data_IF_237739222521
#
_entry.id   IF_237739222521
#
_cell.length_a   1.000
_cell.length_b   1.000
_cell.length_c   1.000
_cell.angle_alpha   90.00
_cell.angle_beta   90.00
_cell.angle_gamma   90.00
#
_symmetry.space_group_name_H-M   'P 1'
#
loop_
_entity.id
_entity.type
_entity.pdbx_description
1 polymer ?
#
# COMPACT_ATOMS: atom_id res chain seq x y z
N UNK A 1 -1.49 -5.28 0.62
CA UNK A 1 -1.53 -3.90 0.90
C UNK A 1 -0.81 -2.53 1.38
N UNK A 2 0.33 -3.18 2.60
CA UNK A 2 1.20 -2.05 2.62
C UNK A 2 2.42 -2.20 2.02
N UNK A 3 2.94 -3.51 1.40
CA UNK A 3 3.41 -3.01 -0.12
C UNK A 3 3.33 -1.91 -1.12
N UNK A 4 1.77 -1.93 -1.49
CA UNK A 4 1.89 -0.89 -1.93
C UNK A 4 1.88 0.72 -1.67
N UNK A 5 1.12 0.62 -0.29
CA UNK A 5 1.54 1.91 -0.20
C UNK A 5 2.73 2.13 0.26
N UNK A 6 3.73 1.57 0.44
CA UNK A 6 5.58 2.08 0.72
C UNK A 6 6.06 2.15 -0.78
N UNK A 7 5.60 1.50 -2.23
CA UNK A 7 6.08 1.72 -3.05
C UNK A 7 5.54 2.81 -3.93
N UNK A 8 3.76 3.15 -3.93
CA UNK A 8 3.43 4.24 -4.09
C UNK A 8 4.09 6.21 -3.79
N UNK A 9 4.03 5.31 -2.43
CA UNK A 9 4.62 6.95 -2.24
C UNK A 9 6.49 6.86 -2.16
N UNK A 10 6.69 6.17 -2.61
CA UNK A 10 8.34 6.10 -3.02
C UNK A 10 8.92 5.81 -1.44
N UNK A 11 8.39 5.54 -0.38
CA UNK A 11 9.06 5.38 0.93
C UNK A 11 10.15 4.63 1.38
N UNK A 12 10.82 3.42 0.41
CA UNK A 12 11.61 2.76 0.17
C UNK A 12 12.86 3.23 -0.43
N UNK A 13 13.04 4.38 -0.91
CA UNK A 13 14.18 5.73 -1.32
C UNK A 13 14.75 5.48 -0.36
N UNK A 14 16.01 6.64 -0.52
CA UNK A 14 17.36 6.36 0.57
C UNK A 14 16.52 7.03 2.17
N UNK A 15 16.77 6.74 2.83
CA UNK A 15 17.82 6.00 3.82
C UNK A 15 16.96 3.97 3.89
N UNK A 16 15.91 3.92 3.12
CA UNK A 16 15.49 2.91 3.70
C UNK A 16 15.27 1.73 2.64
N UNK A 17 16.38 1.55 1.57
CA UNK A 17 16.38 0.50 0.72
C UNK A 17 16.84 -0.56 1.59
N UNK A 18 17.48 -0.77 2.61
CA UNK A 18 17.02 -2.22 3.32
C UNK A 18 16.24 -2.66 3.67
N UNK A 19 15.01 -1.83 4.51
CA UNK A 19 13.83 -1.93 5.07
C UNK A 19 12.89 -2.45 3.85
N UNK A 20 12.76 -2.34 2.68
CA UNK A 20 12.47 -2.57 1.85
C UNK A 20 12.84 -4.16 1.44
N UNK A 21 13.88 -4.36 1.12
CA UNK A 21 14.60 -5.75 0.74
C UNK A 21 14.01 -6.44 2.06
N UNK A 22 14.11 -6.07 3.35
CA UNK A 22 13.26 -6.81 4.84
C UNK A 22 11.45 -7.40 4.21
N UNK A 23 11.62 -6.09 4.17
CA UNK A 23 9.81 -6.33 3.61
C UNK A 23 9.49 -7.43 2.79
N UNK A 24 10.27 -7.01 1.20
CA UNK A 24 9.96 -8.13 0.56
C UNK A 24 10.28 -9.79 0.79
N UNK A 25 11.32 -9.64 1.60
CA UNK A 25 11.56 -10.95 2.14
C UNK A 25 10.22 -11.31 2.93
N UNK A 26 10.03 -10.61 4.06
CA UNK A 26 8.95 -10.88 4.49
C UNK A 26 7.67 -11.33 3.67
N UNK A 27 7.22 -10.54 2.56
CA UNK A 27 6.25 -11.10 2.04
C UNK A 27 6.60 -12.42 1.25
N UNK A 28 7.71 -12.77 0.52
CA UNK A 28 8.24 -14.02 0.21
C UNK A 28 7.54 -15.15 0.83
N UNK A 29 8.75 -14.91 2.07
CA UNK A 29 8.48 -15.87 3.33
C UNK A 29 7.05 -16.21 4.31
N UNK A 30 5.59 -14.92 3.88
CA UNK A 30 4.65 -15.57 4.11
C UNK A 30 4.01 -16.51 3.67
N UNK A 31 4.31 -16.00 1.99
CA UNK A 31 3.72 -16.47 0.65
C UNK A 31 3.85 -18.31 0.93
N UNK A 32 5.03 -18.44 1.27
CA UNK A 32 5.52 -20.13 1.74
C UNK A 32 4.99 -20.14 2.91
N UNK A 33 5.21 -19.78 3.58
CA UNK A 33 4.64 -20.21 5.10
C UNK A 33 2.99 -20.59 5.23
N UNK A 34 2.29 -18.99 4.64
CA UNK A 34 0.84 -20.09 4.54
C UNK A 34 0.55 -21.29 3.66
N UNK A 35 1.40 -21.28 2.42
CA UNK A 35 1.48 -22.15 1.52
C UNK A 35 2.00 -23.61 1.95
N UNK A 36 2.93 -23.51 3.36
CA UNK A 36 3.63 -25.11 3.55
C UNK A 36 2.23 -25.16 4.64
N UNK A 37 1.22 -23.93 5.79
CA UNK A 37 0.44 -24.39 6.44
C UNK A 37 -0.75 -24.73 6.00
N UNK A 38 -1.33 -24.25 5.14
CA UNK A 38 -2.54 -25.29 3.82
C UNK A 38 -2.27 -26.68 3.86
N UNK A 39 -1.02 -27.05 3.66
CA UNK A 39 -1.03 -27.91 2.86
C UNK A 39 -0.30 -29.15 4.12
N UNK A 40 -0.30 -28.66 5.43
CA UNK A 40 -0.32 -29.66 6.59
C UNK A 40 -1.65 -31.10 7.21
N UNK A 41 -2.59 -30.55 6.65
CA UNK A 41 -3.91 -31.36 7.02
C UNK A 41 -3.64 -32.52 5.58
N UNK A 42 -2.94 -32.33 4.70
CA UNK A 42 -2.80 -33.38 3.71
C UNK A 42 -4.26 -33.75 3.06
N UNK A 43 -5.25 -32.78 3.01
CA UNK A 43 -6.70 -32.90 2.25
C UNK A 43 -6.64 -33.32 0.94
N UNK A 44 -7.45 -33.63 0.31
CA UNK A 44 -6.86 -33.57 -1.10
C UNK A 44 -6.74 -32.07 -2.08
N UNK A 45 -7.40 -31.05 -1.58
CA UNK A 45 -6.95 -29.79 -2.76
C UNK A 45 -5.85 -29.50 -2.56
N UNK A 46 -5.49 -29.88 -0.84
CA UNK A 46 -3.80 -29.46 -0.76
C UNK A 46 -2.96 -30.12 -1.23
N UNK A 47 -3.11 -31.77 -1.40
CA UNK A 47 -1.75 -32.44 -1.41
C UNK A 47 -2.03 -32.37 -2.98
N UNK A 48 -3.14 -32.21 -3.81
CA UNK A 48 -3.04 -31.73 -5.35
C UNK A 48 -2.30 -30.55 -5.45
N UNK A 49 -2.22 -29.75 -4.74
CA UNK A 49 -1.65 -28.38 -4.49
C UNK A 49 0.18 -28.00 -4.39
N UNK A 50 0.42 -29.01 -3.57
CA UNK A 50 1.72 -29.86 -3.42
C UNK A 50 2.29 -30.49 -4.56
N UNK A 51 1.51 -31.28 -5.36
CA UNK A 51 1.65 -32.27 -6.64
C UNK A 51 2.12 -30.99 -7.53
N UNK A 52 1.28 -30.14 -7.68
CA UNK A 52 1.62 -28.89 -8.51
C UNK A 52 2.52 -28.20 -8.78
N UNK A 53 3.02 -27.30 -7.54
CA UNK A 53 3.70 -26.57 -7.01
C UNK A 53 4.81 -27.17 -6.71
N UNK A 54 5.19 -27.69 -5.35
CA UNK A 54 6.47 -28.20 -4.85
C UNK A 54 7.10 -29.59 -5.49
N UNK A 55 6.55 -30.18 -6.54
CA UNK A 55 6.68 -31.33 -6.68
C UNK A 55 6.74 -31.34 -8.56
N UNK A 56 5.80 -30.62 -8.96
CA UNK A 56 5.97 -30.25 -10.61
C UNK A 56 6.98 -29.51 -11.18
N UNK A 57 7.01 -28.05 -10.50
CA UNK A 57 7.63 -26.61 -10.45
C UNK A 57 9.19 -27.24 -10.22
N UNK A 58 9.38 -27.92 -9.08
CA UNK A 58 10.82 -28.25 -8.47
C UNK A 58 11.19 -29.46 -9.57
N UNK A 59 10.79 -30.12 -10.06
CA UNK A 59 11.24 -31.50 -11.33
C UNK A 59 11.50 -30.59 -12.52
N UNK A 60 11.09 -29.51 -12.75
CA UNK A 60 10.82 -28.73 -13.61
C UNK A 60 12.29 -27.85 -13.89
N UNK A 61 12.74 -27.72 -12.95
CA UNK A 61 14.24 -27.02 -12.81
C UNK A 61 15.39 -27.82 -13.20
N UNK A 62 16.25 -27.46 -14.47
CA UNK A 62 17.03 -27.99 -15.44
C UNK A 62 17.97 -28.31 -14.54
N UNK A 63 18.72 -29.23 -14.91
CA UNK A 63 20.01 -29.28 -14.03
C UNK A 63 20.11 -30.21 -12.73
N UNK A 64 19.08 -29.44 -11.72
CA UNK A 64 19.22 -29.61 -10.06
C UNK A 64 17.70 -30.34 -10.28
N UNK A 65 16.63 -30.08 -11.10
CA UNK A 65 15.23 -30.49 -10.41
C UNK A 65 15.19 -31.79 -10.07
N UNK A 66 16.04 -32.78 -10.35
CA UNK A 66 15.57 -34.08 -9.71
C UNK A 66 16.20 -34.70 -8.65
N UNK A 67 17.06 -33.75 -8.72
CA UNK A 67 17.74 -33.50 -7.28
C UNK A 67 17.38 -32.93 -6.11
N UNK A 68 16.95 -31.75 -6.44
CA UNK A 68 16.37 -30.93 -5.06
C UNK A 68 14.63 -31.61 -5.01
N UNK A 69 14.31 -32.58 -5.76
CA UNK A 69 13.37 -33.19 -5.47
C UNK A 69 12.93 -34.23 -4.60
N UNK A 70 14.52 -34.70 -4.69
CA UNK A 70 14.52 -35.90 -3.93
C UNK A 70 14.71 -35.83 -2.53
N UNK A 71 16.12 -33.94 -2.54
CA UNK A 71 16.42 -33.98 -1.39
C UNK A 71 15.22 -33.58 -0.50
N UNK A 72 13.94 -32.67 -0.69
CA UNK A 72 12.91 -32.55 -0.41
C UNK A 72 11.66 -33.36 -0.58
N UNK A 73 11.52 -34.51 -1.06
CA UNK A 73 10.43 -35.10 -0.60
C UNK A 73 11.18 -36.83 -0.26
N UNK A 74 12.36 -36.84 0.22
CA UNK A 74 12.77 -38.05 0.19
C UNK A 74 12.88 -39.17 -0.62
N UNK A 75 12.70 -39.14 -1.86
CA UNK A 75 12.03 -40.20 -3.20
C UNK A 75 11.19 -39.74 -3.91
N UNK A 76 9.84 -40.64 -4.54
CA UNK A 76 9.34 -39.97 -5.18
C UNK A 76 7.96 -39.01 -4.64
N UNK A 77 7.07 -38.53 -4.86
CA UNK A 77 5.61 -37.78 -4.19
C UNK A 77 4.79 -38.71 -4.50
N UNK A 78 4.10 -39.17 -3.14
CA UNK A 78 3.91 -38.54 -2.18
C UNK A 78 4.99 -38.10 -1.10
N UNK A 79 5.38 -39.34 -0.66
CA UNK A 79 6.75 -39.74 0.14
C UNK A 79 6.09 -39.62 1.28
N UNK A 80 6.93 -39.71 2.38
CA UNK A 80 6.31 -39.57 3.90
C UNK A 80 7.09 -38.62 4.98
N UNK A 81 8.11 -38.37 4.39
CA UNK A 81 8.80 -37.23 4.81
C UNK A 81 7.86 -35.58 4.65
N UNK A 82 7.40 -35.69 3.56
CA UNK A 82 7.01 -34.18 3.25
C UNK A 82 6.45 -33.69 4.40
N UNK A 83 5.03 -34.04 5.18
CA UNK A 83 4.17 -33.53 6.04
C UNK A 83 5.43 -33.22 7.05
N UNK A 84 5.87 -34.14 7.85
CA UNK A 84 7.03 -33.51 8.76
C UNK A 84 7.62 -32.82 8.94
N UNK A 85 8.42 -32.79 6.99
CA UNK A 85 9.68 -31.32 7.26
C UNK A 85 8.53 -30.02 7.27
N UNK A 86 8.02 -30.06 6.26
CA UNK A 86 6.59 -28.63 5.98
C UNK A 86 6.36 -28.54 7.48
N UNK A 87 6.09 -29.41 8.58
CA UNK A 87 5.23 -28.99 10.08
C UNK A 87 6.53 -28.66 10.63
N UNK A 88 7.62 -28.85 10.58
CA UNK A 88 9.24 -28.31 11.32
C UNK A 88 9.03 -26.93 10.62
N UNK A 89 9.01 -27.12 9.61
CA UNK A 89 9.30 -25.54 8.82
C UNK A 89 8.09 -24.55 8.80
N UNK A 90 7.03 -24.51 8.86
CA UNK A 90 5.81 -24.02 9.08
C UNK A 90 5.38 -23.55 10.75
N UNK A 91 5.86 -24.48 11.04
CA UNK A 91 5.91 -23.96 13.13
C UNK A 91 7.05 -23.48 13.66
N UNK A 92 8.06 -23.54 13.32
CA UNK A 92 9.58 -23.81 13.92
C UNK A 92 10.27 -22.50 12.78
N UNK A 93 10.71 -23.01 12.03
CA UNK A 93 11.84 -22.71 10.56
C UNK A 93 10.77 -20.69 10.40
N UNK A 94 10.35 -21.28 9.37
CA UNK A 94 10.00 -19.78 8.88
C UNK A 94 9.27 -18.77 9.84
N UNK A 95 8.19 -19.48 10.69
CA UNK A 95 8.09 -18.10 12.04
C UNK A 95 9.57 -17.67 12.27
N UNK A 96 9.97 -18.47 12.99
CA UNK A 96 11.12 -17.78 13.52
C UNK A 96 12.14 -16.65 12.70
N UNK A 97 12.37 -17.22 11.17
CA UNK A 97 12.95 -16.36 10.89
C UNK A 97 11.82 -15.03 9.94
N UNK A 98 11.06 -14.95 10.09
CA UNK A 98 9.78 -13.97 9.70
C UNK A 98 9.75 -13.27 11.13
N UNK A 99 9.76 -14.06 12.48
CA UNK A 99 9.62 -12.48 13.85
C UNK A 99 11.15 -12.32 13.89
N UNK A 100 12.18 -13.02 13.44
CA UNK A 100 13.70 -11.93 13.64
C UNK A 100 13.51 -11.26 12.43
N UNK A 101 13.25 -11.04 11.49
CA UNK A 101 13.03 -9.82 10.05
C UNK A 101 11.88 -9.31 10.64
N UNK A 102 11.32 -9.31 11.16
CA UNK A 102 9.71 -8.54 11.99
C UNK A 102 10.52 -7.63 13.10
N UNK A 103 11.17 -8.20 13.83
CA UNK A 103 12.17 -7.39 14.54
C UNK A 103 12.67 -6.25 14.44
N UNK A 104 14.13 -7.14 12.97
CA UNK A 104 14.99 -6.09 11.91
C UNK A 104 14.15 -4.76 11.83
N UNK A 105 12.85 -4.97 10.96
CA UNK A 105 12.15 -4.62 10.04
C UNK A 105 11.52 -3.03 11.07
N UNK A 106 10.55 -3.41 12.52
CA UNK A 106 10.35 -2.38 13.09
C UNK A 106 11.83 -2.09 14.20
N UNK A 107 12.73 -2.49 13.99
CA UNK A 107 14.07 -1.60 14.37
C UNK A 107 14.53 -0.57 13.74
N UNK A 108 14.51 -1.12 12.30
CA UNK A 108 15.34 0.19 11.78
C UNK A 108 14.21 1.56 11.11
N UNK A 109 12.48 1.17 11.38
CA UNK A 109 11.92 2.18 11.22
C UNK A 109 11.62 3.06 12.48
N UNK A 110 11.58 2.30 13.50
CA UNK A 110 11.88 3.12 15.16
C UNK A 110 13.41 4.02 14.89
N UNK A 111 14.21 3.75 14.48
CA UNK A 111 15.82 4.23 14.80
C UNK A 111 15.95 5.21 13.57
N UNK A 112 14.89 4.96 12.43
CA UNK A 112 15.27 5.62 11.15
C UNK A 112 14.36 6.77 11.09
N UNK A 113 13.34 6.78 12.12
CA UNK A 113 12.28 7.72 12.26
C UNK A 113 11.07 7.38 10.99
N UNK A 114 9.92 7.04 11.31
CA UNK A 114 8.90 7.16 10.24
C UNK A 114 8.84 8.15 9.35
N UNK A 115 8.56 8.00 8.04
CA UNK A 115 8.22 8.88 6.53
C UNK A 115 7.07 9.67 6.66
N UNK A 116 6.90 10.71 6.69
CA UNK A 116 5.47 11.63 6.19
C UNK A 116 5.26 12.24 4.88
N UNK A 117 3.97 12.14 4.81
CA UNK A 117 3.41 13.45 3.56
C UNK A 117 4.05 14.34 3.83
N UNK A 118 4.77 15.27 3.04
CA UNK A 118 4.68 17.12 2.62
C UNK A 118 3.13 17.53 2.98
N UNK A 119 3.56 18.49 3.86
CA UNK A 119 2.65 19.27 4.42
C UNK A 119 3.00 20.53 5.31
N UNK A 120 1.62 21.44 5.84
CA UNK A 120 2.14 22.57 6.68
C UNK A 120 3.10 22.11 8.25
N UNK A 121 4.07 22.59 7.98
CA UNK A 121 5.48 22.33 9.01
C UNK A 121 6.08 21.07 9.28
N UNK A 122 5.82 20.61 7.99
CA UNK A 122 6.69 18.77 7.62
C UNK A 122 8.40 19.65 6.79
N UNK A 123 9.05 18.85 7.12
CA UNK A 123 10.51 19.83 6.48
C UNK A 123 11.01 18.19 6.52
N UNK A 124 12.27 18.21 5.64
CA UNK A 124 12.73 16.51 5.56
C UNK A 124 13.71 16.21 6.43
N UNK A 125 13.81 17.18 7.82
CA UNK A 125 14.45 16.84 9.06
C UNK A 125 13.78 16.81 10.22
N UNK A 126 12.11 16.98 10.32
CA UNK A 126 11.52 16.76 11.55
C UNK A 126 10.44 15.51 11.60
N UNK A 127 9.40 15.16 11.76
CA UNK A 127 8.75 14.63 12.22
C UNK A 127 7.40 14.81 12.47
N UNK A 128 6.28 15.75 12.38
CA UNK A 128 5.24 16.26 12.81
C UNK A 128 3.78 14.96 12.76
N UNK A 129 3.97 14.69 14.03
CA UNK A 129 2.69 13.95 14.52
C UNK A 129 2.13 14.02 15.82
N UNK A 130 1.99 12.98 16.58
CA UNK A 130 1.31 12.48 18.05
C UNK A 130 2.44 11.75 18.49
N UNK A 131 2.67 11.87 19.83
CA UNK A 131 4.04 11.17 20.63
C UNK A 131 3.27 9.84 20.75
N UNK A 132 4.20 9.19 21.02
CA UNK A 132 3.65 7.73 21.71
C UNK A 132 2.64 7.13 22.62
N UNK A 133 3.38 7.82 23.47
CA UNK A 133 2.11 7.95 24.77
C UNK A 133 1.50 9.14 24.85
N UNK A 134 0.56 9.81 24.72
CA UNK A 134 -0.71 8.53 25.31
C UNK A 134 -1.41 8.00 24.21
N UNK A 135 -1.28 9.35 22.96
CA UNK A 135 -2.17 9.05 21.85
C UNK A 135 -2.09 7.39 20.82
N UNK A 136 -0.69 7.43 20.31
CA UNK A 136 -0.56 6.82 19.32
C UNK A 136 -0.63 5.26 19.79
N UNK A 137 -0.23 5.16 21.03
CA UNK A 137 -0.23 3.61 21.93
C UNK A 137 -1.74 3.45 22.16
N UNK A 138 -2.57 4.45 22.66
CA UNK A 138 -4.22 4.01 22.26
C UNK A 138 -5.10 3.68 21.03
N UNK A 139 -4.52 4.74 20.01
CA UNK A 139 -4.77 4.39 18.73
C UNK A 139 -4.48 2.82 18.09
N UNK A 140 -3.17 2.46 18.50
CA UNK A 140 -2.33 1.40 17.80
C UNK A 140 -3.51 -0.17 18.62
N UNK A 141 -3.44 0.26 19.71
CA UNK A 141 -4.09 -0.85 20.92
C UNK A 141 -5.38 -0.68 20.45
N UNK A 142 -6.34 0.26 20.02
CA UNK A 142 -7.51 -0.02 19.68
C UNK A 142 -7.70 -0.32 18.30
N UNK A 143 -6.85 -0.35 16.97
CA UNK A 143 -6.54 -0.71 15.78
C UNK A 143 -6.02 -2.52 16.12
N UNK A 144 -5.70 -2.97 16.78
CA UNK A 144 -5.53 -4.21 17.72
C UNK A 144 -6.19 -5.02 17.58
N UNK A 145 -7.13 -4.23 18.76
CA UNK A 145 -8.47 -4.77 18.84
C UNK A 145 -9.32 -4.97 18.16
N UNK A 146 -9.54 -4.12 17.19
CA UNK A 146 -10.58 -4.29 16.22
C UNK A 146 -10.11 -5.29 14.92
N UNK A 147 -9.23 -5.05 14.73
CA UNK A 147 -8.25 -6.30 13.30
C UNK A 147 -8.83 -7.54 14.11
N UNK A 148 -8.40 -7.59 15.43
CA UNK A 148 -8.72 -9.10 16.16
C UNK A 148 -9.86 -9.33 16.03
N UNK A 149 -10.70 -8.40 16.38
CA UNK A 149 -12.86 -8.21 16.09
C UNK A 149 -13.49 -8.86 15.26
N UNK A 150 -12.36 -8.34 14.57
CA UNK A 150 -12.80 -8.66 12.47
C UNK A 150 -12.73 -10.18 12.26
N UNK A 151 -11.34 -10.41 12.53
CA UNK A 151 -10.53 -11.95 12.69
C UNK A 151 -11.23 -13.10 12.94
N UNK A 152 -11.67 -12.53 14.35
CA UNK A 152 -12.48 -13.77 15.11
C UNK A 152 -13.61 -13.98 14.86
N UNK A 153 -14.66 -12.98 14.28
CA UNK A 153 -16.25 -12.69 13.48
C UNK A 153 -15.89 -13.45 12.29
N UNK A 154 -15.15 -13.19 11.65
CA UNK A 154 -15.10 -13.78 10.16
C UNK A 154 -14.66 -15.35 10.82
N UNK A 155 -13.52 -15.75 11.84
CA UNK A 155 -13.48 -17.07 11.78
C UNK A 155 -14.30 -17.51 12.84
N UNK A 156 -15.40 -17.14 13.32
CA UNK A 156 -16.48 -17.81 13.79
C UNK A 156 -17.89 -17.69 12.69
N UNK A 157 -17.45 -16.62 12.09
CA UNK A 157 -18.96 -16.83 11.11
C UNK A 157 -18.98 -17.38 9.67
N UNK A 158 -17.95 -17.34 9.00
CA UNK A 158 -17.46 -17.66 7.79
C UNK A 158 -16.21 -19.26 7.64
N UNK A 159 -17.02 -19.89 7.09
CA UNK A 159 -16.04 -21.10 6.98
C UNK A 159 -14.66 -20.81 5.62
N UNK A 160 -14.02 -21.95 6.09
CA UNK A 160 -12.77 -20.77 5.48
C UNK A 160 -12.15 -21.89 4.82
N UNK A 161 -11.78 -23.24 5.42
CA UNK A 161 -11.46 -24.46 4.51
C UNK A 161 -11.87 -25.80 5.05
N UNK A 162 -12.95 -26.26 4.76
CA UNK A 162 -13.79 -27.40 5.07
C UNK A 162 -12.88 -28.68 4.96
N UNK A 163 -11.94 -29.03 5.03
CA UNK A 163 -11.29 -30.41 5.05
C UNK A 163 -11.84 -31.61 4.94
N UNK A 164 -13.25 -31.85 6.20
CA UNK A 164 -13.93 -32.94 6.06
C UNK A 164 -14.95 -33.07 4.52
N UNK A 165 -14.82 -32.08 3.87
CA UNK A 165 -16.41 -32.04 2.64
C UNK A 165 -14.55 -32.73 1.85
N UNK A 166 -13.27 -32.21 1.45
CA UNK A 166 -12.78 -32.34 0.96
C UNK A 166 -12.05 -34.03 0.65
N UNK A 167 -11.82 -34.40 1.77
CA UNK A 167 -11.56 -35.63 2.48
C UNK A 167 -9.65 -35.88 2.42
N UNK A 168 -9.22 -37.15 2.67
CA UNK A 168 -7.81 -37.11 2.60
C UNK A 168 -7.52 -37.36 1.23
N UNK A 169 -6.05 -36.95 1.00
CA UNK A 169 -4.97 -36.99 -0.24
C UNK A 169 -5.36 -38.42 -0.62
N UNK A 170 -5.47 -38.51 -2.18
CA UNK A 170 -5.29 -39.95 -2.80
C UNK A 170 -4.77 -39.63 -3.91
N UNK A 171 -3.25 -39.84 -4.41
CA UNK A 171 -2.98 -39.18 -5.91
C UNK A 171 -4.14 -39.81 -7.01
N UNK A 172 -4.63 -40.52 -6.83
CA UNK A 172 -5.78 -40.99 -7.64
C UNK A 172 -6.81 -40.49 -8.35
N UNK A 173 -7.17 -39.73 -6.76
CA UNK A 173 -8.20 -38.35 -6.96
C UNK A 173 -8.27 -37.35 -7.36
N UNK A 174 -8.86 -36.40 -7.76
CA UNK A 174 -9.09 -34.96 -7.86
C UNK A 174 -10.21 -34.37 -7.59
N UNK A 175 -10.39 -32.92 -7.14
CA UNK A 175 -11.43 -32.24 -7.20
C UNK A 175 -11.81 -30.98 -8.34
N UNK A 176 -12.64 -30.74 -8.68
CA UNK A 176 -12.97 -29.83 -9.89
C UNK A 176 -12.87 -28.85 -10.02
N UNK A 177 -12.15 -28.03 -8.65
CA UNK A 177 -10.86 -27.16 -8.49
C UNK A 177 -10.37 -26.95 -7.26
N UNK A 178 -8.70 -27.14 -7.94
CA UNK A 178 -7.59 -27.21 -7.65
C UNK A 178 -7.43 -26.01 -7.81
N UNK A 179 -6.96 -24.76 -6.82
CA UNK A 179 -6.30 -23.40 -6.59
C UNK A 179 -5.93 -23.48 -4.67
N UNK A 180 -4.54 -22.88 -5.16
CA UNK A 180 -4.30 -22.70 -3.87
C UNK A 180 -4.64 -21.23 -2.86
N UNK A 181 -4.66 -20.56 -1.96
CA UNK A 181 -4.85 -19.28 -1.49
C UNK A 181 -4.81 -18.02 -2.19
N UNK A 182 -5.31 -17.13 -2.15
CA UNK A 182 -5.17 -16.42 -2.64
C UNK A 182 -3.81 -15.13 -2.80
N UNK A 183 -2.86 -15.43 -1.76
CA UNK A 183 -1.61 -15.18 -2.12
C UNK A 183 -0.58 -16.08 -3.10
N UNK A 184 -1.00 -17.04 -3.15
CA UNK A 184 -0.14 -18.11 -4.17
C UNK A 184 -1.10 -17.99 -5.73
N UNK A 185 -2.20 -18.04 -5.54
CA UNK A 185 -3.05 -18.11 -6.67
C UNK A 185 -2.60 -17.31 -8.00
N UNK A 186 -1.49 -16.44 -8.01
CA UNK A 186 -1.07 -15.54 -9.03
C UNK A 186 0.43 -16.41 -9.50
N UNK A 187 0.82 -17.49 -8.89
CA UNK A 187 1.74 -18.45 -9.54
C UNK A 187 1.45 -19.62 -10.04
N UNK A 188 0.06 -20.34 -9.82
CA UNK A 188 -1.00 -21.25 -10.65
C UNK A 188 -1.39 -21.10 -11.66
N UNK A 189 -2.33 -19.53 -11.75
CA UNK A 189 -2.53 -19.10 -12.50
C UNK A 189 -1.60 -18.61 -13.54
N UNK A 190 -0.70 -18.21 -13.61
CA UNK A 190 0.75 -18.34 -14.32
C UNK A 190 1.09 -19.60 -15.31
N UNK A 191 1.29 -20.92 -14.26
CA UNK A 191 1.21 -22.22 -14.35
C UNK A 191 -0.33 -22.43 -16.11
N UNK A 192 -1.89 -21.90 -15.23
CA UNK A 192 -2.54 -22.11 -16.44
C UNK A 192 -2.42 -21.45 -17.62
N UNK A 193 -2.07 -20.41 -17.62
CA UNK A 193 -1.87 -19.60 -19.18
C UNK A 193 -0.44 -19.47 -19.52
N UNK A 194 0.61 -20.14 -19.19
CA UNK A 194 1.52 -20.51 -20.27
C UNK A 194 1.58 -21.12 -21.02
N UNK A 195 1.41 -21.05 -22.39
CA UNK A 195 1.60 -21.83 -23.43
C UNK A 195 2.22 -23.17 -23.37
N UNK A 196 2.12 -23.99 -23.87
CA UNK A 196 2.86 -25.39 -23.64
C UNK A 196 4.22 -25.66 -24.65
N UNK A 197 4.67 -24.34 -24.28
CA UNK A 197 5.78 -24.61 -24.37
C UNK A 197 7.50 -25.28 -23.64
N UNK A 198 7.87 -26.25 -24.70
CA UNK A 198 8.59 -27.21 -23.99
C UNK A 198 10.17 -27.27 -24.84
N UNK A 199 11.36 -27.60 -24.30
CA UNK A 199 12.50 -27.34 -25.39
C UNK A 199 13.14 -28.61 -24.92
N UNK A 200 13.12 -29.29 -25.94
CA UNK A 200 13.69 -31.17 -25.95
C UNK A 200 15.30 -30.43 -26.43
N UNK A 201 16.26 -30.81 -25.47
CA UNK A 201 17.60 -30.93 -25.98
C UNK A 201 18.25 -32.22 -26.02
N UNK A 202 18.92 -32.41 -27.48
CA UNK A 202 19.99 -33.80 -27.39
C UNK A 202 19.24 -34.90 -27.52
N UNK A 203 17.91 -34.90 -27.26
CA UNK A 203 17.23 -36.33 -27.43
C UNK A 203 16.90 -36.66 -26.11
N UNK A 204 18.17 -36.35 -25.19
CA UNK A 204 17.91 -36.66 -23.64
C UNK A 204 17.30 -36.18 -22.59
N UNK A 205 17.00 -34.27 -22.89
CA UNK A 205 16.62 -33.28 -21.73
C UNK A 205 15.26 -33.01 -22.53
N UNK A 206 14.88 -33.05 -21.72
CA UNK A 206 13.31 -31.97 -21.85
C UNK A 206 13.41 -30.83 -20.88
N UNK A 207 13.05 -30.03 -20.96
CA UNK A 207 12.69 -28.43 -20.20
C UNK A 207 11.45 -28.63 -20.21
N UNK A 208 10.50 -28.67 -19.60
CA UNK A 208 9.02 -28.70 -19.57
C UNK A 208 8.53 -27.08 -19.44
N UNK A 209 7.13 -27.05 -20.01
CA UNK A 209 6.58 -25.60 -19.61
C UNK A 209 6.49 -25.09 -18.61
N UNK A 210 6.01 -25.71 -17.67
CA UNK A 210 6.23 -25.54 -16.24
C UNK A 210 7.27 -24.95 -15.61
N UNK A 211 8.44 -24.74 -16.06
CA UNK A 211 9.59 -24.43 -15.40
C UNK A 211 9.73 -23.03 -15.94
N UNK A 212 8.66 -22.33 -16.73
CA UNK A 212 8.76 -20.44 -16.92
C UNK A 212 7.80 -20.22 -15.58
N UNK A 213 7.03 -20.93 -15.48
CA UNK A 213 6.93 -20.57 -13.50
C UNK A 213 7.72 -20.16 -12.81
N UNK A 214 8.94 -20.82 -12.63
CA UNK A 214 10.01 -20.90 -11.57
C UNK A 214 11.03 -19.80 -12.50
N UNK A 215 11.29 -19.36 -13.32
CA UNK A 215 11.61 -18.33 -14.03
C UNK A 215 11.41 -16.95 -13.84
N UNK A 216 9.64 -16.69 -13.79
CA UNK A 216 8.63 -15.53 -13.85
C UNK A 216 8.76 -15.43 -12.40
N UNK A 217 8.07 -16.39 -11.38
CA UNK A 217 8.57 -16.30 -10.14
C UNK A 217 9.96 -15.51 -9.75
N UNK A 218 10.83 -16.31 -10.20
CA UNK A 218 12.45 -15.40 -9.70
C UNK A 218 12.61 -14.13 -10.47
N UNK A 219 12.17 -13.72 -11.61
CA UNK A 219 12.45 -12.71 -12.11
C UNK A 219 11.54 -11.54 -11.48
N UNK A 220 10.37 -11.86 -10.97
CA UNK A 220 9.39 -11.34 -10.50
C UNK A 220 9.98 -11.09 -8.72
N UNK A 221 10.42 -11.70 -8.53
CA UNK A 221 10.53 -11.48 -6.65
C UNK A 221 12.56 -10.87 -6.55
N UNK A 222 12.49 -11.20 -7.85
CA UNK A 222 14.22 -10.17 -8.32
C UNK A 222 13.90 -8.84 -8.49
N UNK A 223 13.16 -8.74 -9.00
CA UNK A 223 12.77 -6.84 -9.79
C UNK A 223 12.24 -6.32 -8.80
N UNK A 224 11.56 -7.18 -7.74
CA UNK A 224 10.33 -6.75 -6.66
C UNK A 224 12.03 -6.27 -5.51
N UNK A 225 12.45 -7.33 -5.25
CA UNK A 225 13.65 -6.82 -4.24
C UNK A 225 14.86 -5.47 -4.83
N UNK A 226 15.26 -5.54 -5.95
CA UNK A 226 15.75 -4.84 -6.64
C UNK A 226 15.10 -3.54 -7.16
N UNK A 227 13.76 -3.34 -6.88
CA UNK A 227 13.61 -1.99 -7.23
C UNK A 227 14.38 -0.87 -6.68
N UNK A 228 14.40 -0.55 -5.73
CA UNK A 228 15.01 0.64 -5.49
C UNK A 228 16.14 0.75 -6.14
N UNK A 229 16.76 0.36 -6.76
CA UNK A 229 18.17 0.44 -7.17
C UNK A 229 17.79 0.18 -8.73
N UNK A 230 16.95 0.15 -8.86
CA UNK A 230 16.35 -0.25 -10.74
C UNK A 230 16.05 1.40 -10.71
N UNK A 231 15.11 1.96 -10.19
CA UNK A 231 14.43 3.18 -9.69
C UNK A 231 16.02 4.51 -9.67
N UNK A 232 16.24 4.23 -8.32
CA UNK A 232 17.91 4.48 -8.70
C UNK A 232 18.53 5.15 -9.30
N UNK A 233 18.65 3.63 -10.60
CA UNK A 233 19.93 4.05 -11.54
C UNK A 233 19.20 4.81 -12.65
N UNK A 234 18.04 4.82 -13.11
CA UNK A 234 17.35 6.15 -13.97
C UNK A 234 16.44 6.67 -13.74
N UNK A 235 16.83 6.95 -12.63
CA UNK A 235 16.06 8.66 -12.12
C UNK A 235 17.46 9.54 -11.56
N UNK A 236 18.52 8.60 -11.38
CA UNK A 236 19.44 9.26 -10.96
C UNK A 236 19.46 9.85 -9.42
N UNK A 237 18.24 9.77 -8.29
CA UNK A 237 18.05 10.62 -6.96
C UNK A 237 18.69 9.56 -6.26
N UNK A 238 19.73 10.05 -5.83
CA UNK A 238 20.65 9.44 -4.83
C UNK A 238 20.87 10.61 -3.13
N UNK A 239 19.54 11.44 -3.20
CA UNK A 239 19.25 12.14 -2.26
C UNK A 239 18.90 11.68 -0.72
N UNK A 240 18.99 12.08 0.15
CA UNK A 240 18.27 11.68 1.18
C UNK A 240 16.67 12.40 1.46
N UNK A 241 15.66 11.11 1.36
CA UNK A 241 14.38 11.53 1.51
C UNK A 241 13.69 11.01 2.61
N UNK A 242 13.26 11.93 3.21
CA UNK A 242 12.19 11.40 4.80
C UNK A 242 10.64 11.90 4.11
N UNK A 243 10.13 13.05 3.39
CA UNK A 243 9.07 13.57 2.73
C UNK A 243 9.04 12.51 1.69
N UNK A 244 7.45 12.05 1.72
CA UNK A 244 6.66 11.31 0.81
C UNK A 244 6.14 11.91 -0.43
N UNK A 245 6.61 11.19 -1.39
CA UNK A 245 5.70 11.55 -2.65
C UNK A 245 4.39 11.28 -2.44
N UNK A 246 3.23 12.28 -2.91
CA UNK A 246 2.13 11.98 -3.56
C UNK A 246 2.10 10.68 -4.49
N UNK A 247 1.50 9.75 -4.93
CA UNK A 247 1.45 8.56 -6.03
C UNK A 247 1.70 9.41 -7.66
N UNK A 248 0.73 10.41 -7.35
CA UNK A 248 0.12 11.16 -8.63
C UNK A 248 1.53 12.06 -8.93
N UNK A 249 2.58 12.52 -8.51
CA UNK A 249 3.63 13.63 -8.44
C UNK A 249 4.42 12.34 -9.24
N UNK A 250 4.43 11.26 -9.28
CA UNK A 250 5.31 9.92 -9.70
C UNK A 250 5.04 9.78 -10.66
N UNK A 251 4.33 10.05 -12.22
CA UNK A 251 3.39 8.81 -13.03
C UNK A 251 4.25 8.12 -13.27
N UNK A 252 5.32 7.89 -13.79
CA UNK A 252 6.25 6.51 -14.18
C UNK A 252 6.11 5.27 -13.12
N UNK A 253 6.50 6.05 -11.76
CA UNK A 253 6.56 4.73 -10.73
C UNK A 253 4.96 4.29 -10.58
N UNK A 254 4.22 5.32 -10.32
CA UNK A 254 2.99 5.10 -10.41
C UNK A 254 2.14 4.43 -11.46
N UNK A 255 2.60 4.56 -12.54
CA UNK A 255 2.40 3.48 -13.69
C UNK A 255 2.62 2.14 -13.61
N UNK A 256 3.92 1.79 -13.50
CA UNK A 256 4.48 1.10 -13.22
C UNK A 256 3.98 -0.30 -11.93
N UNK A 257 3.79 0.74 -10.68
CA UNK A 257 3.02 -0.29 -9.94
C UNK A 257 1.59 -1.06 -10.57
N UNK A 258 0.63 0.34 -11.37
CA UNK A 258 -0.50 0.02 -11.96
C UNK A 258 -0.40 -1.43 -12.76
N UNK A 259 0.48 -1.38 -13.87
CA UNK A 259 1.13 -2.63 -14.53
C UNK A 259 1.25 -3.60 -13.84
N UNK A 260 2.30 -3.55 -12.96
CA UNK A 260 2.34 -5.06 -11.87
C UNK A 260 1.10 -5.26 -11.22
N UNK A 261 0.53 -4.62 -11.18
CA UNK A 261 -0.78 -5.26 -10.26
C UNK A 261 -1.88 -5.43 -11.18
N UNK A 262 -1.89 -5.20 -12.31
CA UNK A 262 -2.20 -5.29 -13.22
C UNK A 262 -2.38 -6.68 -13.74
N UNK A 263 -1.39 -7.24 -13.44
CA UNK A 263 -0.32 -8.41 -13.85
C UNK A 263 -1.13 -9.63 -13.02
N UNK A 264 -0.54 -9.07 -11.55
CA UNK A 264 -0.95 -9.74 -10.74
C UNK A 264 -2.46 -9.94 -10.80
N UNK A 265 -3.42 -8.85 -11.11
CA UNK A 265 -4.07 -9.10 -10.55
C UNK A 265 -5.31 -10.67 -11.55
N UNK A 266 -4.99 -10.83 -12.78
CA UNK A 266 -5.05 -11.07 -14.15
C UNK A 266 -4.33 -12.92 -13.73
N UNK A 267 -3.39 -13.00 -13.22
CA UNK A 267 -2.67 -13.93 -12.81
C UNK A 267 -3.83 -14.72 -11.50
N UNK A 268 -4.00 -13.74 -10.70
CA UNK A 268 -5.16 -14.34 -9.69
C UNK A 268 -6.08 -14.29 -10.21
N UNK A 269 -6.72 -13.65 -10.47
CA UNK A 269 -8.17 -14.22 -11.18
C UNK A 269 -8.22 -15.03 -12.27
N UNK A 270 -7.13 -15.54 -13.42
CA UNK A 270 -7.07 -16.54 -14.15
C UNK A 270 -6.73 -18.01 -13.32
N UNK A 271 -6.69 -17.93 -12.08
CA UNK A 271 -5.93 -19.25 -11.42
C UNK A 271 -7.36 -19.79 -11.08
N UNK A 272 -9.04 -18.81 -11.12
CA UNK A 272 -9.85 -19.43 -10.44
C UNK A 272 -11.15 -19.72 -12.25
N UNK A 273 -9.67 -19.54 -13.34
CA UNK A 273 -10.89 -19.75 -14.58
C UNK A 273 -11.77 -20.99 -15.08
N UNK A 274 -11.88 -22.07 -14.30
CA UNK A 274 -12.86 -22.91 -14.25
C UNK A 274 -14.05 -22.47 -13.60
N UNK A 275 -13.73 -22.02 -12.28
CA UNK A 275 -15.05 -21.78 -11.87
C UNK A 275 -15.91 -20.01 -12.23
N UNK A 276 -15.15 -19.29 -12.55
CA UNK A 276 -15.56 -18.09 -13.95
C UNK A 276 -16.19 -18.98 -14.98
N UNK A 277 -15.82 -19.90 -15.61
CA UNK A 277 -16.21 -20.78 -16.83
C UNK A 277 -17.68 -21.63 -16.13
N UNK A 278 -17.36 -21.96 -15.31
CA UNK A 278 -18.65 -22.67 -14.29
C UNK A 278 -19.90 -21.83 -14.35
N UNK A 279 -19.55 -20.83 -13.32
CA UNK A 279 -20.72 -19.74 -13.14
C UNK A 279 -21.25 -18.88 -13.78
N UNK A 280 -20.23 -17.93 -14.99
CA UNK A 280 -19.96 -17.01 -15.70
C UNK A 280 -20.97 -17.77 -16.78
N UNK A 281 -21.08 -19.38 -17.48
CA UNK A 281 -21.48 -19.92 -18.50
C UNK A 281 -20.44 -19.13 -19.98
N UNK A 282 -19.37 -19.48 -19.54
CA UNK A 282 -18.25 -19.19 -20.22
C UNK A 282 -17.62 -20.75 -20.47
N UNK A 283 -16.73 -20.49 -21.73
CA UNK A 283 -16.22 -21.62 -22.08
C UNK A 283 -14.80 -22.02 -21.26
N UNK A 284 -14.16 -22.68 -21.06
CA UNK A 284 -12.97 -22.69 -20.48
C UNK A 284 -11.51 -22.17 -21.19
N UNK A 285 -11.95 -22.36 -22.67
CA UNK A 285 -10.73 -22.20 -23.56
C UNK A 285 -10.98 -20.88 -23.75
N UNK A 286 -11.93 -20.35 -23.84
CA UNK A 286 -12.23 -18.87 -24.33
C UNK A 286 -11.67 -18.16 -22.93
N UNK A 287 -11.94 -18.43 -21.93
CA UNK A 287 -11.27 -17.73 -20.46
C UNK A 287 -10.00 -17.80 -20.39
N UNK A 288 -8.97 -18.86 -20.58
CA UNK A 288 -7.73 -19.41 -21.04
C UNK A 288 -6.97 -18.18 -21.83
N UNK A 289 -7.52 -18.22 -22.98
CA UNK A 289 -7.40 -17.50 -23.55
C UNK A 289 -8.10 -15.98 -23.60
N UNK A 290 -8.44 -15.25 -23.03
CA UNK A 290 -9.00 -13.97 -22.38
C UNK A 290 -7.70 -14.06 -21.42
N UNK A 291 -7.02 -14.49 -20.54
CA UNK A 291 -6.08 -14.45 -19.96
C UNK A 291 -5.08 -14.34 -20.55
N UNK A 292 -4.49 -14.93 -21.54
CA UNK A 292 -3.19 -14.87 -22.25
C UNK A 292 -3.32 -13.64 -23.40
N UNK A 293 -4.00 -13.41 -23.73
CA UNK A 293 -4.30 -12.02 -24.30
C UNK A 293 -3.82 -11.31 -23.24
N UNK A 294 -4.79 -10.76 -22.44
CA UNK A 294 -4.98 -10.24 -21.09
C UNK A 294 -3.79 -9.76 -20.28
N UNK A 295 -2.97 -10.52 -20.30
CA UNK A 295 -1.44 -10.41 -19.48
C UNK A 295 -1.13 -9.95 -20.36
N UNK A 296 -0.53 -9.83 -21.98
CA UNK A 296 0.17 -8.82 -22.81
C UNK A 296 -0.77 -7.65 -22.62
N UNK A 297 -1.69 -7.43 -23.23
CA UNK A 297 -2.35 -6.46 -23.51
C UNK A 297 -2.63 -5.34 -21.94
N UNK A 298 -3.44 -5.87 -21.40
CA UNK A 298 -3.97 -4.87 -20.01
C UNK A 298 -2.79 -4.29 -19.16
N UNK A 299 -1.74 -5.25 -18.47
CA UNK A 299 -0.71 -4.06 -18.02
C UNK A 299 -0.12 -2.94 -18.97
N UNK A 300 0.38 -3.07 -19.78
CA UNK A 300 0.59 -1.63 -20.93
C UNK A 300 -0.32 -1.14 -20.69
N UNK A 301 -1.98 -1.13 -20.92
CA UNK A 301 -2.96 -0.44 -20.88
C UNK A 301 -2.78 0.24 -19.84
N UNK A 302 -3.14 -0.22 -18.56
CA UNK A 302 -2.96 0.08 -17.30
C UNK A 302 -1.92 0.97 -17.01
N UNK A 303 -0.70 1.01 -17.67
CA UNK A 303 0.41 1.96 -17.80
C UNK A 303 -0.06 3.36 -18.00
N UNK A 304 -0.57 3.20 -19.47
CA UNK A 304 -0.81 4.07 -19.97
C UNK A 304 -2.08 4.80 -19.72
N UNK A 305 -2.73 4.24 -19.10
CA UNK A 305 -4.36 5.16 -18.81
C UNK A 305 -3.59 6.13 -17.20
N UNK A 306 -2.98 4.80 -16.09
CA UNK A 306 -2.94 5.30 -14.86
C UNK A 306 -1.24 6.29 -14.98
N UNK A 307 -0.57 6.51 -15.97
CA UNK A 307 0.38 7.68 -16.50
C UNK A 307 -0.65 9.23 -16.63
N UNK A 308 -1.56 8.72 -17.39
CA UNK A 308 -2.85 10.28 -18.40
C UNK A 308 -3.80 10.69 -17.10
N UNK A 309 -3.41 9.89 -16.10
CA UNK A 309 -4.70 9.77 -14.59
C UNK A 309 -3.51 10.70 -14.04
N UNK A 310 -2.58 10.12 -13.27
CA UNK A 310 -1.60 10.84 -12.43
C UNK A 310 -1.18 12.76 -13.11
N UNK A 311 -1.30 12.01 -14.43
CA UNK A 311 -0.93 13.85 -15.16
C UNK A 311 -2.00 14.81 -15.27
N UNK A 312 -3.51 14.31 -15.61
CA UNK A 312 -4.83 14.64 -15.10
C UNK A 312 -4.73 14.86 -13.62
N UNK A 313 -4.25 14.04 -12.80
CA UNK A 313 -4.42 14.86 -11.08
C UNK A 313 -3.79 16.12 -10.76
N UNK A 314 -2.58 15.82 -11.52
CA UNK A 314 -1.80 16.74 -11.15
C UNK A 314 -1.95 18.12 -12.35
N UNK A 315 -2.38 18.42 -13.13
CA UNK A 315 -2.79 19.66 -13.68
C UNK A 315 -4.23 20.04 -13.04
N UNK A 316 -5.52 19.01 -12.63
CA UNK A 316 -6.44 19.74 -11.42
C UNK A 316 -6.13 19.47 -10.22
N UNK A 317 -4.44 19.72 -9.63
CA UNK A 317 -3.89 20.11 -8.41
C UNK A 317 -3.60 22.14 -8.99
N UNK A 318 -3.34 21.67 -9.74
CA UNK A 318 -1.99 23.15 -10.23
C UNK A 318 -3.38 24.10 -10.96
N UNK A 319 -4.49 23.85 -11.16
CA UNK A 319 -5.94 24.63 -11.56
C UNK A 319 -6.74 25.25 -10.00
N UNK A 320 -6.34 24.72 -9.24
CA UNK A 320 -6.77 25.02 -7.88
C UNK A 320 -5.73 26.45 -7.67
N UNK A 321 -4.58 25.93 -7.42
CA UNK A 321 -3.75 26.79 -7.20
C UNK A 321 -3.86 28.08 -8.14
N UNK A 322 -3.81 28.04 -9.21
CA UNK A 322 -3.94 28.73 -10.14
C UNK A 322 -5.23 30.00 -10.03
N UNK A 323 -6.05 29.66 -9.19
CA UNK A 323 -7.65 29.86 -10.11
C UNK A 323 -8.50 29.73 -8.95
N UNK A 324 -8.05 29.38 -7.76
CA UNK A 324 -8.85 28.67 -6.85
C UNK A 324 -9.78 27.85 -6.60
N UNK A 325 -10.48 27.44 -5.21
CA UNK A 325 -11.56 26.53 -5.50
C UNK A 325 -13.02 26.82 -5.97
N UNK A 326 -13.15 26.29 -7.38
CA UNK A 326 -14.80 26.09 -7.73
C UNK A 326 -15.73 25.74 -6.45
N UNK A 327 -16.36 26.69 -6.26
CA UNK A 327 -17.65 27.05 -5.01
C UNK A 327 -18.82 26.22 -5.74
N UNK A 328 -18.99 26.10 -7.33
CA UNK A 328 -20.45 26.05 -8.04
C UNK A 328 -21.36 27.04 -7.95
N UNK A 329 -20.93 27.89 -7.26
CA UNK A 329 -21.92 29.42 -6.90
C UNK A 329 -21.79 30.26 -8.84
N UNK A 330 -23.04 30.24 -9.61
CA UNK A 330 -22.52 31.09 -11.32
C UNK A 330 -23.35 32.25 -10.85
N UNK A 331 -22.04 33.32 -10.63
CA UNK A 331 -22.78 34.71 -11.29
C UNK A 331 -23.05 35.03 -12.78
N UNK A 332 -24.02 35.93 -12.93
CA UNK A 332 -24.28 36.49 -14.25
C UNK A 332 -24.07 38.14 -14.09
N UNK A 333 -23.22 38.72 -14.95
CA UNK A 333 -22.38 39.90 -14.81
C UNK A 333 -23.44 40.87 -15.78
N UNK A 334 -23.25 42.43 -15.09
CA UNK A 334 -24.54 43.29 -15.99
C UNK A 334 -23.97 43.11 -17.09
N UNK A 335 -22.85 43.01 -18.37
CA UNK A 335 -22.81 42.65 -19.33
C UNK A 335 -23.47 41.26 -19.95
N UNK A 336 -23.60 40.33 -19.22
CA UNK A 336 -24.34 39.30 -19.84
C UNK A 336 -23.33 37.97 -19.42
N UNK A 337 -22.27 37.92 -19.21
CA UNK A 337 -21.16 36.85 -18.84
C UNK A 337 -21.59 35.83 -17.45
N UNK A 338 -21.21 34.71 -17.51
CA UNK A 338 -21.60 33.71 -16.75
C UNK A 338 -19.71 33.61 -15.78
N UNK A 339 -19.65 34.07 -14.84
CA UNK A 339 -18.44 33.18 -14.10
C UNK A 339 -18.91 32.54 -12.55
N UNK A 340 -18.34 31.53 -12.67
CA UNK A 340 -17.97 30.59 -11.13
C UNK A 340 -17.63 31.45 -10.52
N UNK A 341 -17.70 31.46 -9.27
CA UNK A 341 -16.77 32.23 -8.35
C UNK A 341 -16.28 31.29 -7.78
N UNK A 342 -14.70 31.44 -7.71
CA UNK A 342 -13.68 30.84 -6.73
C UNK A 342 -13.37 31.13 -6.21
N UNK A 343 -12.58 30.39 -4.89
CA UNK A 343 -12.09 31.25 -3.57
C UNK A 343 -10.97 31.02 -3.43
N UNK A 344 -9.94 31.72 -3.90
CA UNK A 344 -8.71 31.83 -3.57
C UNK A 344 -8.10 31.28 -2.53
N UNK A 345 -7.14 30.11 -2.29
CA UNK A 345 -6.71 30.03 -0.99
C UNK A 345 -5.29 30.56 -0.66
N UNK A 346 -4.59 31.64 -1.50
CA UNK A 346 -3.96 32.27 -0.93
C UNK A 346 -4.26 34.02 -0.89
N UNK A 347 -3.18 34.96 -0.87
CA UNK A 347 -3.06 36.25 -0.89
C UNK A 347 -3.98 36.41 -2.75
N UNK A 348 -4.46 37.77 -2.63
CA UNK A 348 -5.16 37.83 -3.65
C UNK A 348 -4.50 39.48 -4.26
N UNK A 349 -4.31 39.72 -5.50
CA UNK A 349 -4.25 41.28 -6.00
C UNK A 349 -5.31 42.07 -5.62
N UNK A 350 -4.62 43.35 -5.96
CA UNK A 350 -5.17 44.65 -5.91
C UNK A 350 -6.77 44.56 -6.85
N UNK A 351 -6.48 43.65 -7.96
CA UNK A 351 -7.68 43.30 -8.98
C UNK A 351 -8.57 42.06 -8.64
N UNK A 352 -8.17 41.27 -7.46
CA UNK A 352 -8.95 40.57 -6.89
C UNK A 352 -8.86 39.29 -7.64
N UNK A 353 -7.56 38.79 -8.32
CA UNK A 353 -7.78 37.55 -8.58
C UNK A 353 -6.22 37.16 -7.58
N UNK A 354 -6.59 35.90 -7.73
CA UNK A 354 -5.88 35.06 -6.77
C UNK A 354 -3.86 34.78 -7.38
N UNK A 355 -2.88 35.18 -6.48
CA UNK A 355 -1.73 35.20 -6.55
C UNK A 355 -1.34 33.62 -6.46
N UNK A 356 -1.11 33.14 -7.70
CA UNK A 356 -0.60 31.55 -8.08
C UNK A 356 0.39 30.84 -6.69
N UNK A 357 -0.03 30.04 -6.11
CA UNK A 357 0.65 29.41 -5.52
C UNK A 357 1.16 28.20 -5.91
N UNK A 358 2.55 28.32 -5.31
CA UNK A 358 3.37 26.69 -5.88
C UNK A 358 3.35 25.72 -5.32
N UNK A 359 3.31 24.74 -5.70
CA UNK A 359 3.14 23.49 -5.81
C UNK A 359 4.20 22.54 -4.72
N UNK A 360 3.86 22.31 -3.23
CA UNK A 360 4.66 21.80 -2.29
C UNK A 360 4.63 20.38 -2.21
N UNK A 361 3.59 19.38 -3.18
CA UNK A 361 3.46 18.02 -2.38
C UNK A 361 2.32 17.65 -1.65
N UNK A 362 1.81 18.72 -1.33
CA UNK A 362 0.53 18.32 -0.21
C UNK A 362 -0.84 18.04 -1.30
N UNK A 363 -1.55 17.84 -0.26
CA UNK A 363 -2.93 17.21 -0.63
C UNK A 363 -3.81 18.57 -0.60
N UNK A 364 -4.06 19.21 -1.75
CA UNK A 364 -4.53 20.47 -2.11
C UNK A 364 -6.39 20.29 -1.71
N UNK A 365 -7.21 20.73 -1.00
CA UNK A 365 -8.45 20.90 -0.78
C UNK A 365 -9.12 21.27 -2.42
N UNK A 366 -10.63 20.35 -2.93
CA UNK A 366 -10.76 20.76 -3.82
C UNK A 366 -12.71 21.30 -4.07
N UNK A 367 -12.93 21.32 -2.28
CA UNK A 367 -14.00 21.15 -2.55
C UNK A 367 -14.34 22.42 -1.03
N UNK A 368 -15.10 23.22 -0.74
CA UNK A 368 -15.08 24.15 -0.25
C UNK A 368 -15.95 23.16 1.16
N UNK A 369 -16.74 22.34 1.01
CA UNK A 369 -16.87 21.85 2.32
C UNK A 369 -15.73 21.32 3.00
N UNK A 370 -14.71 20.87 2.74
CA UNK A 370 -13.29 20.59 3.35
C UNK A 370 -12.37 21.66 3.84
N UNK A 371 -12.99 23.21 3.43
CA UNK A 371 -12.63 24.10 4.44
C UNK A 371 -13.24 24.67 5.52
N UNK A 372 -14.39 23.95 5.75
CA UNK A 372 -15.48 24.40 6.57
C UNK A 372 -16.27 25.09 6.53
N UNK A 373 -16.62 25.38 5.26
CA UNK A 373 -17.57 26.39 4.79
C UNK A 373 -19.36 26.20 4.81
N UNK A 374 -19.66 24.74 5.39
CA UNK A 374 -20.79 24.09 5.75
C UNK A 374 -21.12 24.34 6.95
N UNK A 375 -20.14 24.83 8.15
CA UNK A 375 -19.99 24.65 9.45
C UNK A 375 -20.20 23.04 9.90
N UNK A 376 -20.69 23.07 11.38
CA UNK A 376 -20.65 21.75 11.88
C UNK A 376 -22.56 21.56 12.17
N UNK A 377 -22.87 20.74 12.28
CA UNK A 377 -24.40 20.37 12.98
C UNK A 377 -24.51 20.53 14.35
N UNK A 378 -25.61 21.13 14.69
CA UNK A 378 -25.43 22.02 15.88
C UNK A 378 -25.13 20.14 17.49
N UNK A 379 -25.07 21.09 18.26
CA UNK A 379 -24.40 20.01 19.32
C UNK A 379 -25.81 19.65 20.11
N UNK A 380 -26.04 18.08 20.38
CA UNK A 380 -27.06 17.24 20.77
C UNK A 380 -27.25 15.78 20.52
N UNK A 381 -27.68 15.02 21.17
CA UNK A 381 -27.98 13.62 20.47
C UNK A 381 -28.63 13.83 19.45
N UNK A 382 -28.84 12.54 18.93
CA UNK A 382 -29.61 12.25 17.45
C UNK A 382 -30.67 13.17 17.41
N UNK A 383 -31.59 13.23 18.37
CA UNK A 383 -32.75 13.06 18.34
C UNK A 383 -33.31 14.96 19.22
N UNK A 384 -32.07 15.28 20.34
CA UNK A 384 -32.74 16.17 21.06
C UNK A 384 -31.24 17.09 20.91
N UNK A 385 -31.66 18.21 20.58
CA UNK A 385 -30.76 19.48 20.64
C UNK A 385 -30.07 19.79 21.80
N UNK A 386 -29.26 19.77 22.41
CA UNK A 386 -28.53 20.80 23.30
C UNK A 386 -28.87 22.20 23.33
N UNK A 387 -28.76 22.98 24.71
CA UNK A 387 -28.81 24.24 25.07
C UNK A 387 -28.44 25.00 24.10
N UNK A 388 -29.43 26.14 23.95
CA UNK A 388 -28.75 26.74 22.64
C UNK A 388 -26.99 27.70 23.08
N UNK A 389 -26.88 28.12 24.25
CA UNK A 389 -25.36 28.73 25.00
C UNK A 389 -24.14 27.27 25.00
N UNK A 390 -24.89 26.00 25.57
CA UNK A 390 -23.37 25.11 25.41
C UNK A 390 -23.08 25.01 24.30
N UNK A 391 -23.92 24.59 22.89
CA UNK A 391 -23.65 24.78 21.65
C UNK A 391 -23.13 25.84 21.01
N UNK A 392 -23.20 26.65 22.00
CA UNK A 392 -22.56 28.20 21.25
C UNK A 392 -21.19 28.44 21.53
N UNK A 393 -20.97 27.87 23.34
CA UNK A 393 -19.62 27.66 23.41
C UNK A 393 -19.23 26.73 23.25
N UNK A 394 -19.33 25.48 22.77
CA UNK A 394 -18.99 24.53 22.16
C UNK A 394 -18.53 24.73 20.75
N UNK A 395 -18.94 24.94 20.49
CA UNK A 395 -18.70 25.51 18.99
C UNK A 395 -17.88 26.60 18.88
N UNK A 396 -17.57 27.59 19.64
CA UNK A 396 -16.82 28.61 19.83
C UNK A 396 -15.61 28.52 20.33
N UNK A 397 -15.55 27.48 21.59
CA UNK A 397 -14.06 26.07 21.73
C UNK A 397 -13.37 25.73 20.79
N UNK A 398 -14.11 24.80 19.68
CA UNK A 398 -13.98 23.97 18.72
C UNK A 398 -13.26 25.15 17.77
N UNK A 399 -13.85 26.23 16.95
CA UNK A 399 -13.38 26.55 15.98
C UNK A 399 -12.23 27.87 16.74
N UNK A 400 -11.95 28.11 18.32
CA UNK A 400 -10.83 28.62 18.53
C UNK A 400 -9.48 27.33 18.49
N UNK A 401 -10.06 26.16 18.90
CA UNK A 401 -8.93 25.54 18.89
C UNK A 401 -8.61 25.01 17.52
N UNK A 402 -9.13 24.97 16.32
CA UNK A 402 -8.83 24.66 15.20
C UNK A 402 -7.72 26.44 15.01
N UNK A 403 -8.58 27.28 15.06
CA UNK A 403 -7.44 28.30 14.74
C UNK A 403 -6.39 28.57 15.44
N UNK A 404 -6.17 28.00 16.91
CA UNK A 404 -5.18 28.17 17.80
C UNK A 404 -3.67 26.74 16.65
N UNK A 405 -4.72 25.78 16.83
CA UNK A 405 -3.59 24.41 15.64
C UNK A 405 -3.40 25.41 14.29
N UNK A 406 -3.72 25.80 13.50
CA UNK A 406 -3.80 26.80 12.38
C UNK A 406 -1.67 27.70 12.65
N UNK A 407 -2.67 28.33 13.63
CA UNK A 407 -1.66 29.13 13.88
C UNK A 407 -0.01 28.73 15.11
N UNK A 408 -0.30 27.92 15.58
CA UNK A 408 0.81 27.42 16.10
C UNK A 408 1.90 26.36 14.80
N UNK A 409 0.97 25.22 14.04
CA UNK A 409 1.76 25.24 12.68
C UNK A 409 2.43 26.11 11.92
N UNK A 410 1.81 27.22 11.44
CA UNK A 410 1.76 28.04 10.65
C UNK A 410 3.34 28.78 11.10
N UNK A 411 3.41 29.43 12.40
CA UNK A 411 3.90 30.11 13.53
C UNK A 411 5.73 29.01 13.31
N UNK A 412 5.30 27.71 13.61
CA UNK A 412 6.32 26.84 13.20
C UNK A 412 7.33 27.02 11.88
N UNK A 413 6.36 26.81 10.76
CA UNK A 413 6.89 27.27 9.76
C UNK A 413 7.42 28.25 9.00
N UNK A 414 6.94 29.26 9.36
CA UNK A 414 7.37 30.49 9.25
C UNK A 414 8.89 30.62 10.09
N UNK A 415 8.94 29.66 11.09
CA UNK A 415 10.54 29.65 11.85
C UNK A 415 11.06 28.83 11.08
N UNK A 416 10.86 28.00 10.68
CA UNK A 416 11.39 26.74 10.17
C UNK A 416 12.37 27.25 8.85
N UNK A 417 11.42 28.52 7.84
CA UNK A 417 11.99 28.98 7.00
C UNK A 417 12.71 29.96 6.77
N UNK A 418 13.08 30.44 8.29
CA UNK A 418 14.22 31.51 8.13
C UNK A 418 13.08 32.99 7.96
N UNK A 419 11.91 32.88 7.95
CA UNK A 419 11.39 34.16 7.92
C UNK A 419 10.73 34.86 9.16
N UNK A 420 11.05 34.28 10.64
CA UNK A 420 10.74 34.59 11.65
C UNK A 420 11.35 35.82 12.11
N UNK A 421 12.25 36.77 11.36
CA UNK A 421 12.87 37.45 11.89
C UNK A 421 12.88 39.19 11.11
N UNK A 422 11.34 39.62 10.39
CA UNK A 422 11.02 40.50 9.58
C UNK A 422 9.73 40.73 9.57
N UNK A 423 9.13 40.45 10.59
CA UNK A 423 7.54 40.78 10.36
C UNK A 423 6.75 40.94 11.85
N UNK A 424 7.79 41.40 13.10
CA UNK A 424 6.47 41.51 13.81
C UNK A 424 7.14 42.56 14.82
N UNK A 425 7.18 44.25 14.84
CA UNK A 425 7.67 45.15 15.67
C UNK A 425 6.91 45.28 16.81
N UNK A 426 7.17 44.01 17.76
CA UNK A 426 6.24 43.92 18.97
C UNK A 426 7.09 43.25 19.67
N UNK A 427 8.10 43.42 20.48
CA UNK A 427 9.03 42.34 21.43
C UNK A 427 7.76 41.97 22.64
N UNK A 428 7.73 40.51 22.90
CA UNK A 428 7.05 39.86 23.71
C UNK A 428 7.61 40.71 25.31
N UNK A 429 6.54 41.23 25.90
CA UNK A 429 6.93 41.27 27.09
C UNK A 429 7.43 40.24 28.09
N UNK A 430 9.13 40.82 28.58
CA UNK A 430 9.37 39.81 29.38
C UNK A 430 8.97 40.05 31.01
N UNK A 431 8.33 39.08 31.52
CA UNK A 431 8.36 39.60 32.83
C UNK A 431 9.37 38.80 33.62
N UNK A 432 9.99 39.80 34.46
CA UNK A 432 10.94 39.17 35.42
C UNK A 432 12.29 40.08 35.88
N UNK A 433 12.34 41.64 35.85
CA UNK A 433 13.19 42.08 36.35
C UNK A 433 12.62 42.44 37.55
N UNK A 434 12.96 42.11 38.93
CA UNK A 434 12.99 42.76 40.24
C UNK A 434 13.59 43.81 40.33
N UNK A 435 12.80 44.59 40.93
CA UNK A 435 13.76 45.68 41.57
C UNK A 435 14.58 45.64 42.65
N UNK A 436 16.01 46.65 42.45
CA UNK A 436 17.00 46.06 43.01
C UNK A 436 16.44 47.23 44.06
N UNK A 437 16.51 46.74 45.67
CA UNK A 437 16.57 47.70 46.73
C UNK A 437 17.79 47.53 47.02
N UNK A 438 18.21 48.86 46.85
CA UNK A 438 19.43 49.74 47.49
C UNK A 438 19.12 50.97 48.20
N UNK A 439 19.63 51.16 49.49
CA UNK A 439 18.86 52.55 49.74
C UNK A 439 18.68 52.28 51.76
N UNK A 440 19.88 52.25 52.14
CA UNK A 440 20.73 51.80 53.52
C UNK A 440 19.72 52.87 54.47
N UNK A 441 20.05 52.36 56.13
CA UNK A 441 20.75 52.96 56.96
C UNK A 441 21.68 52.12 58.17
#
# INVERSE_FOLDING_TARGET
MHLLRIFFTGAFRRPREANWVIGCLLLILAMFEGFFGYSLPDDLLSGTGLRAALSGITLSVPVVGTWLQWLIFDGDFPGQLIIPRLYVAHVLLLPGIILALIGAHLALVWYQKHTQFPGPGRTEQNVVGVRILPVFAMKGGAFFAFTFGILALMGGLLQINPIWNLGPYNPSQVSAGVQPDIYMMWTDGMARLWPAWEIYLWGTYTIPAVFAVAIIMGLVFTVLIAYPWIEKKFTKDDAHHNLLQRPRDVPVRTSLGAMALMFYAILTIMCINDIIAYKFDISINATTWMGRIGIIVLPPLAYFFTYRFCLGLQRSDRQVLEHGIETGVIKRLPHGEYVEVHQPLGPVDDHGHPIPLEYQGAAIPKKMNKLGSAGKPGSGSLLVADPADEAAALLAAEHKNEHDQMAILKDYQDKAHGHGAYADGQKPLTDGEKPSTDGGH
#
